data_IF_031368389528
#
_entry.id   IF_031368389528
#
_cell.length_a   1.000
_cell.length_b   1.000
_cell.length_c   1.000
_cell.angle_alpha   90.00
_cell.angle_beta   90.00
_cell.angle_gamma   90.00
#
_symmetry.space_group_name_H-M   'P 1'
#
loop_
_entity.id
_entity.type
_entity.pdbx_description
1 polymer ?
#
# COMPACT_ATOMS: atom_id res chain seq x y z
N UNK A 1 4.18 24.96 -3.81
CA UNK A 1 3.35 23.58 -4.35
C UNK A 1 2.34 23.50 -4.29
N UNK A 2 1.45 22.77 -5.39
CA UNK A 2 0.20 22.03 -5.30
C UNK A 2 -0.04 21.16 -4.47
N UNK A 3 -0.81 21.26 -3.33
CA UNK A 3 -1.23 19.44 -2.91
C UNK A 3 -1.90 18.54 -3.55
N UNK A 4 -1.10 16.98 -2.69
CA UNK A 4 -0.75 16.09 -3.28
C UNK A 4 -2.02 15.51 -2.38
N UNK A 5 -3.06 14.36 -3.28
CA UNK A 5 -4.15 13.59 -2.77
C UNK A 5 -4.47 12.48 -3.16
N UNK A 6 -3.89 11.32 -2.12
CA UNK A 6 -3.45 10.37 -1.91
C UNK A 6 -4.46 9.15 -1.38
N UNK A 7 -4.77 8.54 -2.22
CA UNK A 7 -6.27 7.21 -1.59
C UNK A 7 -5.23 6.34 -1.08
N UNK A 8 -5.80 5.72 0.54
CA UNK A 8 -4.97 4.82 0.62
C UNK A 8 -6.18 3.65 1.73
N UNK A 9 -5.38 2.61 1.10
CA UNK A 9 -6.66 1.34 1.65
C UNK A 9 -5.86 0.56 2.41
N UNK A 10 -6.60 -0.11 3.65
CA UNK A 10 -5.92 -0.76 4.87
C UNK A 10 -6.48 -2.34 4.39
N UNK A 11 -5.64 -3.16 4.27
CA UNK A 11 -5.93 -4.50 3.98
C UNK A 11 -5.33 -5.42 5.21
N UNK A 12 -6.34 -5.69 6.22
CA UNK A 12 -5.73 -6.63 7.38
C UNK A 12 -6.21 -8.00 7.64
N UNK A 13 -5.16 -8.79 8.21
CA UNK A 13 -5.46 -10.29 8.83
C UNK A 13 -5.64 -10.42 10.08
N UNK A 14 -5.85 -9.82 11.08
CA UNK A 14 -6.57 -9.97 12.34
C UNK A 14 -7.72 -11.20 12.69
N UNK A 15 -7.74 -12.49 12.15
CA UNK A 15 -8.20 -13.94 12.69
C UNK A 15 -9.57 -13.32 11.54
N UNK A 16 -9.60 -12.34 11.13
CA UNK A 16 -10.93 -11.99 10.15
C UNK A 16 -10.91 -10.89 8.78
N UNK A 17 -10.35 -11.11 7.46
CA UNK A 17 -10.22 -10.09 6.54
C UNK A 17 -10.83 -8.58 6.82
N UNK A 18 -10.17 -7.82 7.24
CA UNK A 18 -10.65 -6.27 7.46
C UNK A 18 -10.25 -5.43 6.40
N UNK A 19 -11.37 -4.64 5.79
CA UNK A 19 -11.12 -3.76 4.77
C UNK A 19 -10.79 -2.55 5.51
N UNK A 20 -10.23 -1.36 5.65
CA UNK A 20 -10.75 0.27 6.15
C UNK A 20 -10.22 1.05 4.98
N UNK A 21 -11.18 1.44 4.58
CA UNK A 21 -10.87 2.45 3.58
C UNK A 21 -11.79 2.52 2.18
N UNK A 22 -11.87 3.25 1.24
CA UNK A 22 -10.35 4.31 1.15
C UNK A 22 -10.57 5.23 1.77
N UNK A 23 -9.73 6.15 2.78
CA UNK A 23 -9.33 7.26 3.08
C UNK A 23 -8.61 8.25 2.62
N UNK A 24 -8.69 9.54 2.19
CA UNK A 24 -8.60 10.26 1.49
C UNK A 24 -7.01 11.17 1.95
N UNK A 25 -6.02 11.47 1.88
CA UNK A 25 -4.78 11.77 2.57
C UNK A 25 -3.93 12.76 1.52
N UNK A 26 -4.03 14.04 2.62
CA UNK A 26 -3.99 15.36 1.90
C UNK A 26 -2.78 15.96 2.57
N UNK A 27 -1.96 15.83 1.11
CA UNK A 27 -0.49 16.62 1.60
C UNK A 27 0.49 17.15 0.77
N UNK A 28 1.87 17.10 0.75
CA UNK A 28 2.46 17.60 -0.06
C UNK A 28 3.82 16.97 -0.94
N UNK A 29 4.32 17.40 -1.93
CA UNK A 29 5.49 16.79 -2.65
C UNK A 29 6.71 16.67 -1.60
N UNK A 30 6.98 17.64 -0.88
CA UNK A 30 7.99 17.25 0.17
C UNK A 30 7.55 17.24 1.66
N UNK A 31 6.53 16.24 1.86
CA UNK A 31 6.22 15.35 3.06
C UNK A 31 6.92 14.27 2.73
N UNK A 32 8.01 13.23 4.07
CA UNK A 32 8.16 11.98 4.17
C UNK A 32 6.63 11.17 4.36
N UNK A 33 6.56 10.00 3.24
CA UNK A 33 5.85 9.14 3.88
C UNK A 33 5.49 8.96 4.97
N UNK A 34 6.35 8.69 5.88
CA UNK A 34 5.92 8.23 7.40
C UNK A 34 4.71 9.09 8.28
N UNK A 35 4.66 10.53 7.41
CA UNK A 35 3.79 11.55 7.70
C UNK A 35 2.36 10.98 7.07
N UNK A 36 2.04 10.44 6.39
CA UNK A 36 1.09 10.30 5.48
C UNK A 36 0.71 8.88 6.50
N UNK A 37 1.43 7.78 6.71
CA UNK A 37 1.42 6.41 7.22
C UNK A 37 0.92 6.70 8.82
N UNK A 38 1.11 7.51 9.84
CA UNK A 38 0.97 8.57 10.88
C UNK A 38 -0.36 9.07 10.94
N UNK A 39 -0.65 9.48 9.99
CA UNK A 39 -2.11 10.30 9.87
C UNK A 39 -3.41 8.79 9.64
N UNK A 40 -2.79 8.03 8.52
CA UNK A 40 -3.68 7.58 8.26
C UNK A 40 -3.97 6.28 9.19
N UNK A 41 -2.67 5.70 9.94
CA UNK A 41 -3.11 4.63 10.90
C UNK A 41 -3.88 5.27 12.08
N UNK A 42 -3.58 6.61 12.63
CA UNK A 42 -4.15 6.88 13.51
C UNK A 42 -6.01 7.30 13.32
N UNK A 43 -6.38 7.14 12.15
CA UNK A 43 -7.63 7.57 11.42
C UNK A 43 -8.11 6.08 12.07
N UNK A 44 -7.75 5.04 11.21
CA UNK A 44 -7.81 3.34 11.13
C UNK A 44 -7.54 3.06 12.26
N UNK A 45 -6.94 3.79 13.25
CA UNK A 45 -7.24 3.10 15.03
C UNK A 45 -6.12 2.13 15.00
N UNK A 46 -5.00 1.96 14.17
CA UNK A 46 -3.70 0.96 14.01
C UNK A 46 -2.69 1.85 14.03
N UNK A 47 -1.55 0.50 14.42
CA UNK A 47 -0.08 1.05 15.21
C UNK A 47 0.88 1.03 13.57
N UNK A 48 1.18 1.77 13.34
CA UNK A 48 1.94 2.50 12.50
C UNK A 48 3.19 1.42 11.73
N UNK A 49 4.04 0.81 13.25
CA UNK A 49 4.73 0.14 12.62
C UNK A 49 4.05 -1.51 12.52
N UNK A 50 3.05 -1.85 12.82
CA UNK A 50 2.40 -2.67 11.87
C UNK A 50 1.64 -3.14 10.87
N UNK A 51 2.11 -2.14 9.92
CA UNK A 51 1.62 -1.80 8.47
C UNK A 51 2.67 -1.55 7.81
N UNK A 52 2.70 -2.59 6.32
CA UNK A 52 3.65 -1.54 5.57
C UNK A 52 3.02 -0.99 4.27
N UNK A 53 3.40 -0.34 3.60
CA UNK A 53 2.92 0.97 2.64
C UNK A 53 3.13 -0.10 1.36
N UNK A 54 2.52 0.00 -0.09
CA UNK A 54 3.00 -0.10 -1.22
C UNK A 54 2.23 0.47 -1.92
N UNK A 55 2.90 0.79 -2.91
CA UNK A 55 2.27 1.34 -4.06
C UNK A 55 1.15 0.07 -5.11
N UNK A 56 0.64 0.99 -6.11
CA UNK A 56 -0.84 0.13 -6.86
C UNK A 56 -0.19 -1.18 -7.32
N UNK A 57 1.76 -0.73 -7.71
CA UNK A 57 1.90 -1.91 -8.47
C UNK A 57 2.82 -3.53 -7.21
N UNK A 58 2.33 -3.09 -6.00
CA UNK A 58 2.99 -3.58 -5.41
C UNK A 58 4.09 -3.91 -4.55
N UNK A 59 5.12 -2.46 -5.02
CA UNK A 59 6.42 -2.53 -4.55
C UNK A 59 6.52 -1.92 -2.99
N UNK A 60 7.00 -2.19 -2.13
CA UNK A 60 6.73 -1.61 -0.83
C UNK A 60 7.41 0.07 -0.96
N UNK A 61 7.01 0.95 -0.05
CA UNK A 61 7.10 1.98 -0.62
C UNK A 61 8.16 2.34 1.25
N UNK A 62 9.06 3.14 1.08
CA UNK A 62 10.17 3.51 2.04
C UNK A 62 9.55 4.50 2.63
N UNK A 63 9.00 4.51 4.14
CA UNK A 63 8.93 5.67 5.39
C UNK A 63 9.37 6.86 4.97
N UNK A 64 10.48 7.01 4.95
CA UNK A 64 11.84 8.10 4.78
C UNK A 64 11.57 8.79 3.46
N UNK A 65 11.20 8.00 2.62
CA UNK A 65 11.09 9.16 1.12
C UNK A 65 9.84 9.98 1.14
N UNK A 66 10.48 11.46 0.53
CA UNK A 66 9.26 11.34 -0.22
C UNK A 66 8.05 11.27 -0.74
N UNK A 67 7.05 12.25 -0.90
CA UNK A 67 5.91 11.75 -1.84
C UNK A 67 6.93 12.43 -3.34
N UNK A 68 7.48 13.14 -3.29
CA UNK A 68 8.02 13.63 -5.09
C UNK A 68 9.39 12.07 -5.13
N UNK A 69 10.11 11.54 -3.81
CA UNK A 69 10.82 10.89 -4.04
C UNK A 69 10.42 9.40 -4.40
N UNK A 70 9.38 9.20 -4.42
CA UNK A 70 7.92 8.16 -4.55
C UNK A 70 7.19 8.74 -5.95
N UNK A 71 7.78 9.34 -6.63
CA UNK A 71 6.75 9.74 -7.80
C UNK A 71 5.38 9.77 -7.37
N UNK A 72 4.85 10.16 -6.29
CA UNK A 72 3.50 9.58 -5.95
C UNK A 72 2.80 11.44 -6.14
N UNK A 73 1.50 11.19 -6.91
CA UNK A 73 0.90 12.54 -7.27
C UNK A 73 -0.42 12.33 -7.20
N UNK A 74 -1.33 13.63 -7.38
CA UNK A 74 -2.84 13.07 -7.30
C UNK A 74 -3.80 12.24 -7.60
N UNK A 75 -4.34 11.47 -7.21
CA UNK A 75 -5.04 10.38 -7.85
C UNK A 75 -4.68 9.22 -7.63
N UNK A 76 -2.87 8.92 -7.00
CA UNK A 76 -2.48 7.82 -6.74
C UNK A 76 -3.15 7.23 -5.28
N UNK A 77 -2.99 5.93 -5.85
CA UNK A 77 -3.69 4.63 -4.82
C UNK A 77 -2.74 4.21 -3.96
N UNK A 78 -2.18 4.08 -2.99
CA UNK A 78 -1.33 3.25 -2.46
C UNK A 78 -2.35 2.69 -1.34
N UNK A 79 -1.74 1.13 -0.92
CA UNK A 79 -2.26 -0.28 -0.16
C UNK A 79 -1.24 -0.10 1.23
N UNK A 80 -2.15 0.13 2.31
CA UNK A 80 -1.62 -0.32 4.08
C UNK A 80 -2.03 -1.70 4.20
N UNK A 81 -0.69 -2.70 4.71
CA UNK A 81 -0.61 -4.00 4.35
C UNK A 81 -0.26 -4.35 5.73
N UNK A 82 -1.00 -5.23 7.19
CA UNK A 82 -0.51 -5.88 8.03
C UNK A 82 0.14 -7.07 7.47
N UNK A 83 1.05 -7.54 7.84
CA UNK A 83 1.89 -8.46 7.71
C UNK A 83 1.33 -9.65 6.67
N UNK A 84 1.26 -9.60 5.15
CA UNK A 84 0.88 -10.86 4.04
C UNK A 84 1.57 -10.71 3.38
N UNK A 85 1.82 -11.95 1.96
CA UNK A 85 2.54 -12.03 0.69
C UNK A 85 1.43 -11.45 0.14
N UNK A 86 1.64 -10.57 -0.74
CA UNK A 86 0.85 -10.27 -1.95
C UNK A 86 1.63 -11.51 -3.03
N UNK A 87 0.42 -11.98 -2.85
CA UNK A 87 -0.03 -13.30 -4.56
C UNK A 87 0.06 -12.31 -6.10
N UNK A 88 1.22 -12.40 -6.79
CA UNK A 88 0.64 -12.44 -8.57
C UNK A 88 -0.17 -13.12 -9.00
N UNK A 89 -0.91 -12.72 -9.47
CA UNK A 89 -1.66 -14.22 -10.47
C UNK A 89 -1.18 -13.79 -11.66
N UNK A 90 -0.23 -13.38 -12.29
CA UNK A 90 0.47 -13.64 -13.72
C UNK A 90 1.09 -14.94 -13.48
N UNK A 91 2.11 -15.14 -12.62
CA UNK A 91 2.77 -15.79 -12.49
C UNK A 91 2.50 -17.44 -11.76
N UNK A 92 1.47 -17.00 -10.75
CA UNK A 92 0.85 -18.53 -10.75
C UNK A 92 0.08 -19.49 -11.51
N UNK A 93 -0.50 -18.62 -12.57
CA UNK A 93 -1.24 -19.63 -13.75
C UNK A 93 -0.68 -20.18 -14.75
N UNK A 94 0.17 -19.53 -14.69
CA UNK A 94 1.66 -20.02 -15.63
C UNK A 94 2.65 -20.99 -15.28
N UNK A 95 2.64 -20.76 -13.71
CA UNK A 95 3.40 -22.21 -13.03
C UNK A 95 2.77 -23.08 -13.09
N UNK A 96 1.44 -23.60 -12.59
CA UNK A 96 0.41 -24.11 -12.49
C UNK A 96 -0.26 -24.45 -14.08
N UNK A 97 0.00 -24.50 -15.33
CA UNK A 97 -0.20 -24.31 -16.71
C UNK A 97 1.09 -25.18 -17.54
N UNK A 98 2.58 -24.99 -17.05
CA UNK A 98 3.58 -25.51 -16.94
C UNK A 98 4.16 -26.82 -16.34
N UNK A 99 3.21 -26.38 -15.17
CA UNK A 99 3.98 -28.15 -14.34
C UNK A 99 2.46 -29.15 -14.96
N UNK A 100 1.59 -28.96 -15.61
CA UNK A 100 0.63 -29.76 -15.92
C UNK A 100 0.68 -30.19 -17.37
N UNK A 101 1.81 -29.48 -18.20
CA UNK A 101 2.40 -29.94 -19.37
C UNK A 101 3.32 -30.93 -19.39
N UNK A 102 4.17 -31.24 -17.69
CA UNK A 102 5.42 -32.44 -17.74
C UNK A 102 4.80 -33.47 -17.24
N UNK A 103 3.21 -33.67 -17.07
CA UNK A 103 3.31 -34.98 -16.15
C UNK A 103 2.08 -35.86 -17.19
#
# INVERSE_FOLDING_TARGET
>A
MPDVLLAVTLFGSGGSPQLCGPAMVKTTPAHQLRRIIGCFCRWAGVQPESVVFHSVDGRALTPEATVAELSLSSGHAITAAAAFTLLDVEDSELAALTSGLMG
#
